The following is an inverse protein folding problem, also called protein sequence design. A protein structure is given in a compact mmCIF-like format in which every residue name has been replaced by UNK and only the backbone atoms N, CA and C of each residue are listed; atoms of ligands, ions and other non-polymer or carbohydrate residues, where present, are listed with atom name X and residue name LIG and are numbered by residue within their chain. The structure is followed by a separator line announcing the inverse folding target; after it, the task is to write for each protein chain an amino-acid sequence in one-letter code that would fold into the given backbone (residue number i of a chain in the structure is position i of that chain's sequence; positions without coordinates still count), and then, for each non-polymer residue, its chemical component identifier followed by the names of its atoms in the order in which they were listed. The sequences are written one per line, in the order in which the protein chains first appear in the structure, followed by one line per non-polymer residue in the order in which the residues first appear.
data_IF_501315819664
#
_entry.id   IF_501315819664
#
_cell.length_a   1.000
_cell.length_b   1.000
_cell.length_c   1.000
_cell.angle_alpha   90.00
_cell.angle_beta   90.00
_cell.angle_gamma   90.00
#
_symmetry.space_group_name_H-M   'P 1'
#
loop_
_entity.id
_entity.type
_entity.pdbx_description
1 polymer ?
#
# COMPACT_ATOMS: atom_id res chain seq x y z
N UNK A 1 -40.88 1.20 -21.44
CA UNK A 1 -39.74 0.34 -20.47
C UNK A 1 -38.97 0.56 -19.68
N UNK A 2 -39.00 -0.12 -18.24
CA UNK A 2 -38.82 0.20 -17.63
C UNK A 2 -37.48 -0.09 -16.89
N UNK A 3 -36.43 0.87 -16.82
CA UNK A 3 -35.10 0.26 -16.77
C UNK A 3 -35.19 0.08 -15.15
N UNK A 4 -35.36 -1.47 -14.94
CA UNK A 4 -34.46 -2.19 -13.95
C UNK A 4 -33.49 -2.10 -13.25
N UNK A 5 -33.06 -1.27 -12.53
CA UNK A 5 -31.90 -1.14 -11.92
C UNK A 5 -30.97 -2.46 -11.43
N UNK A 6 -30.36 -3.02 -12.23
CA UNK A 6 -29.88 -4.41 -11.81
C UNK A 6 -28.96 -3.97 -10.52
N UNK A 7 -29.27 -4.79 -9.49
CA UNK A 7 -28.38 -4.86 -8.51
C UNK A 7 -27.19 -4.96 -8.30
N UNK A 8 -26.11 -3.78 -7.52
CA UNK A 8 -24.73 -4.11 -7.57
C UNK A 8 -24.03 -6.04 -7.78
N UNK A 9 -23.72 -6.32 -8.68
CA UNK A 9 -23.23 -7.75 -8.26
C UNK A 9 -22.51 -7.97 -7.45
N UNK A 10 -22.94 -8.93 -6.99
CA UNK A 10 -22.10 -9.59 -5.53
C UNK A 10 -20.31 -9.36 -5.87
N UNK A 11 -19.38 -8.67 -5.67
CA UNK A 11 -18.29 -8.64 -5.79
C UNK A 11 -17.30 -10.01 -5.91
N UNK A 12 -17.49 -10.65 -6.49
CA UNK A 12 -16.72 -11.84 -6.93
C UNK A 12 -15.15 -11.85 -7.43
N UNK A 13 -13.99 -11.74 -6.57
CA UNK A 13 -12.66 -11.98 -7.38
C UNK A 13 -12.77 -12.77 -8.75
N UNK A 14 -13.53 -13.53 -8.91
CA UNK A 14 -12.59 -14.67 -9.82
C UNK A 14 -13.58 -14.10 -11.15
N UNK A 15 -14.99 -13.63 -10.67
CA UNK A 15 -15.77 -13.03 -12.41
C UNK A 15 -14.91 -11.35 -12.47
N UNK A 16 -14.41 -10.81 -11.62
CA UNK A 16 -13.66 -9.68 -11.85
C UNK A 16 -12.13 -10.05 -12.50
N UNK A 17 -11.45 -11.10 -12.08
CA UNK A 17 -10.52 -11.67 -13.05
C UNK A 17 -10.29 -12.23 -14.07
N UNK A 18 -11.78 -13.29 -14.82
CA UNK A 18 -12.43 -13.49 -15.66
C UNK A 18 -12.42 -12.43 -16.73
N UNK A 19 -13.18 -11.36 -16.18
CA UNK A 19 -13.49 -10.35 -17.40
C UNK A 19 -12.68 -9.27 -17.48
N UNK A 20 -11.55 -9.13 -16.59
CA UNK A 20 -10.32 -8.56 -16.62
C UNK A 20 -9.48 -8.65 -17.34
N UNK A 21 -9.60 -10.09 -17.54
CA UNK A 21 -8.63 -11.26 -18.56
C UNK A 21 -9.51 -10.59 -19.79
N UNK A 22 -10.41 -11.31 -20.30
CA UNK A 22 -11.59 -11.01 -21.60
C UNK A 22 -11.25 -9.62 -21.94
N UNK A 23 -11.28 -8.43 -21.16
CA UNK A 23 -11.17 -6.90 -21.35
C UNK A 23 -9.80 -6.85 -21.33
N UNK A 24 -8.63 -7.78 -21.13
CA UNK A 24 -7.22 -7.22 -21.11
C UNK A 24 -6.87 -8.00 -22.82
N UNK A 25 -7.41 -9.08 -23.44
CA UNK A 25 -7.62 -9.85 -24.33
C UNK A 25 -8.16 -8.79 -25.67
N UNK A 26 -9.12 -7.94 -25.21
CA UNK A 26 -10.26 -7.13 -26.40
C UNK A 26 -9.58 -5.80 -26.09
N UNK A 27 -8.86 -5.02 -25.27
CA UNK A 27 -7.90 -3.88 -25.23
C UNK A 27 -7.01 -4.06 -26.87
N UNK A 28 -7.79 -3.70 -27.55
CA UNK A 28 -6.40 -3.17 -28.35
C UNK A 28 -5.52 -2.75 -28.42
N UNK A 29 -4.76 -3.76 -29.35
CA UNK A 29 -3.41 -3.76 -29.09
C UNK A 29 -2.50 -2.32 -29.61
N UNK A 30 -2.41 -2.18 -28.16
CA UNK A 30 -1.83 -0.51 -28.39
C UNK A 30 -0.07 -1.06 -27.61
N UNK A 31 0.52 -0.77 -28.45
CA UNK A 31 2.21 -0.88 -28.56
C UNK A 31 2.57 -1.15 -27.15
N UNK A 32 3.05 -2.11 -26.72
CA UNK A 32 3.58 -2.20 -25.21
C UNK A 32 5.26 -1.69 -25.30
N UNK A 33 5.40 -0.61 -24.57
CA UNK A 33 6.53 0.25 -24.86
C UNK A 33 7.69 -0.79 -23.94
N UNK A 34 8.05 -1.58 -24.59
CA UNK A 34 9.26 -2.49 -24.20
C UNK A 34 10.47 -1.18 -23.58
N UNK A 35 11.62 -2.08 -23.37
CA UNK A 35 13.34 -1.81 -23.23
C UNK A 35 13.45 -1.64 -24.19
N UNK A 36 13.16 -1.96 -25.28
CA UNK A 36 14.10 -2.01 -26.70
C UNK A 36 13.15 -0.57 -27.68
N UNK A 37 11.90 0.00 -26.72
CA UNK A 37 11.21 0.81 -28.04
C UNK A 37 12.08 2.21 -27.82
N UNK A 38 12.02 2.45 -28.97
CA UNK A 38 13.34 3.92 -29.11
C UNK A 38 11.90 4.90 -29.42
N UNK A 39 11.51 5.63 -28.58
CA UNK A 39 10.63 6.68 -28.56
C UNK A 39 11.40 7.97 -29.29
N UNK A 40 11.04 8.17 -30.40
CA UNK A 40 11.68 9.61 -31.15
C UNK A 40 10.28 10.85 -30.87
N UNK A 41 10.89 12.04 -30.39
CA UNK A 41 10.06 13.16 -30.29
C UNK A 41 10.82 14.03 -30.93
N UNK A 42 9.92 14.50 -32.08
CA UNK A 42 10.44 15.86 -33.17
C UNK A 42 9.26 16.84 -32.94
N UNK A 43 9.54 17.81 -33.35
CA UNK A 43 8.67 19.07 -33.14
C UNK A 43 8.04 19.59 -34.46
N UNK A 44 8.62 18.38 -35.13
CA UNK A 44 8.17 19.48 -37.16
C UNK A 44 7.80 17.98 -37.52
N UNK A 45 5.76 18.08 -37.65
CA UNK A 45 4.91 17.34 -38.35
C UNK A 45 5.18 17.00 -39.61
N UNK A 46 6.25 17.46 -40.69
CA UNK A 46 6.69 16.73 -41.72
C UNK A 46 7.98 16.07 -41.61
N UNK A 47 8.54 15.68 -40.84
CA UNK A 47 9.37 14.95 -40.94
C UNK A 47 8.99 12.73 -40.49
N UNK A 48 7.33 13.61 -39.76
CA UNK A 48 7.03 12.24 -39.76
C UNK A 48 6.04 11.49 -40.81
N UNK A 49 6.06 12.34 -42.20
CA UNK A 49 5.13 11.77 -42.99
C UNK A 49 6.00 11.13 -44.10
N UNK A 50 7.59 11.56 -44.20
CA UNK A 50 8.62 10.57 -44.34
C UNK A 50 9.67 10.13 -43.96
N UNK A 51 9.19 9.63 -42.94
CA UNK A 51 9.64 8.57 -42.05
C UNK A 51 10.21 7.35 -42.43
N UNK A 52 11.62 7.27 -42.92
CA UNK A 52 11.86 5.83 -43.54
C UNK A 52 13.13 5.48 -42.25
N UNK A 53 12.68 4.17 -42.03
CA UNK A 53 13.96 3.61 -40.98
C UNK A 53 15.13 3.20 -41.95
N UNK A 54 16.03 3.87 -41.42
CA UNK A 54 17.07 3.70 -41.66
C UNK A 54 17.90 2.59 -40.65
N UNK A 55 17.98 1.59 -41.17
CA UNK A 55 18.94 0.38 -39.94
C UNK A 55 20.30 1.55 -40.07
N UNK A 56 20.69 1.14 -38.46
CA UNK A 56 21.48 2.55 -37.76
C UNK A 56 22.82 3.00 -38.65
N UNK A 57 22.72 4.30 -39.27
CA UNK A 57 23.80 4.87 -39.48
C UNK A 57 24.87 4.81 -38.68
N UNK A 58 26.42 3.94 -39.22
CA UNK A 58 27.69 4.33 -38.13
C UNK A 58 27.59 5.27 -37.65
N UNK A 59 27.94 4.96 -36.44
CA UNK A 59 27.89 6.00 -35.22
C UNK A 59 28.85 7.05 -35.57
N UNK A 60 28.29 8.65 -36.36
CA UNK A 60 28.54 9.48 -36.12
C UNK A 60 29.20 9.95 -34.92
N UNK A 61 30.65 10.32 -34.50
CA UNK A 61 31.28 11.12 -33.44
C UNK A 61 30.09 11.72 -32.53
N UNK A 62 29.89 11.46 -31.28
CA UNK A 62 29.51 12.42 -30.30
C UNK A 62 29.75 13.82 -30.49
N UNK A 63 28.85 14.51 -31.04
CA UNK A 63 28.62 15.90 -30.98
C UNK A 63 28.66 16.51 -29.34
N UNK A 64 29.64 16.33 -29.12
CA UNK A 64 30.07 17.30 -27.73
C UNK A 64 29.00 18.38 -28.03
N UNK A 65 27.65 18.22 -27.00
CA UNK A 65 26.96 19.48 -27.04
C UNK A 65 27.69 20.02 -25.39
N UNK A 66 28.54 21.02 -25.84
CA UNK A 66 29.29 21.73 -24.59
C UNK A 66 28.05 21.91 -23.70
N UNK A 67 27.63 21.69 -22.91
CA UNK A 67 26.22 22.17 -22.05
C UNK A 67 27.51 23.00 -20.82
N UNK A 68 27.58 24.55 -21.28
CA UNK A 68 28.38 25.11 -20.58
C UNK A 68 27.36 25.18 -19.45
N UNK A 69 27.32 25.06 -18.11
CA UNK A 69 26.93 25.30 -17.18
C UNK A 69 26.86 26.40 -16.69
N UNK A 70 25.42 27.71 -17.04
CA UNK A 70 25.42 28.73 -17.20
C UNK A 70 24.72 28.68 -15.01
N UNK A 71 26.04 28.58 -14.83
CA UNK A 71 25.43 29.33 -12.87
C UNK A 71 24.90 29.89 -12.75
N UNK A 72 24.13 30.19 -12.30
CA UNK A 72 23.35 31.32 -12.14
C UNK A 72 23.33 31.10 -10.15
N UNK A 73 24.20 32.16 -9.39
CA UNK A 73 23.64 31.59 -8.10
C UNK A 73 22.86 33.16 -8.16
N UNK A 74 21.61 31.78 -7.82
CA UNK A 74 20.46 32.43 -6.82
C UNK A 74 20.64 32.81 -5.49
N UNK A 75 21.41 34.54 -5.21
CA UNK A 75 21.26 34.95 -3.80
C UNK A 75 19.90 34.74 -3.20
N UNK A 76 20.20 34.28 -2.05
CA UNK A 76 19.45 33.49 -1.51
C UNK A 76 18.30 35.10 -0.73
N UNK A 77 17.07 34.98 -0.82
CA UNK A 77 15.98 36.30 -0.91
C UNK A 77 16.16 35.70 0.76
N UNK A 78 16.83 36.64 1.42
CA UNK A 78 16.57 36.40 2.88
C UNK A 78 15.27 36.69 3.49
N UNK A 79 14.82 35.64 3.73
CA UNK A 79 13.63 35.70 4.77
C UNK A 79 14.01 36.18 5.75
N UNK A 80 13.35 37.30 5.42
CA UNK A 80 13.32 38.77 6.77
C UNK A 80 12.61 38.17 8.01
N UNK A 81 13.10 37.38 8.63
CA UNK A 81 12.59 37.65 10.14
C UNK A 81 13.70 37.69 10.90
N UNK A 82 13.00 39.12 11.52
CA UNK A 82 13.68 39.87 13.12
C UNK A 82 14.36 38.76 13.64
N UNK A 83 15.74 39.44 13.42
CA UNK A 83 17.11 38.77 14.20
C UNK A 83 17.04 39.78 15.25
N UNK A 84 16.60 39.45 16.17
CA UNK A 84 17.31 40.58 17.75
C UNK A 84 19.00 40.19 17.82
N UNK A 85 19.58 41.02 17.87
CA UNK A 85 20.95 41.25 18.27
C UNK A 85 21.44 40.59 18.86
N UNK A 86 22.82 39.66 18.73
CA UNK A 86 24.12 39.13 19.42
C UNK A 86 24.01 38.22 20.57
N UNK A 87 24.65 37.28 18.92
CA UNK A 87 25.01 36.09 19.66
C UNK A 87 25.41 35.65 18.85
N UNK A 88 27.24 35.27 18.37
CA UNK A 88 27.97 34.58 17.46
C UNK A 88 27.41 33.75 16.18
N UNK A 89 27.98 33.79 15.51
CA UNK A 89 27.88 33.38 13.83
C UNK A 89 28.79 32.12 13.58
N UNK A 90 28.70 31.36 14.86
CA UNK A 90 29.49 29.76 14.82
C UNK A 90 27.71 28.98 15.60
N UNK A 91 26.70 29.35 15.96
CA UNK A 91 25.59 28.46 16.67
C UNK A 91 24.57 28.25 15.33
N UNK A 92 24.93 28.09 14.24
CA UNK A 92 24.18 27.02 13.36
C UNK A 92 24.78 25.70 13.11
N UNK A 93 25.09 25.35 14.29
CA UNK A 93 25.24 23.38 14.90
C UNK A 93 23.59 23.27 15.34
N UNK A 94 22.47 22.87 14.64
CA UNK A 94 21.44 22.42 14.94
C UNK A 94 22.06 21.05 16.01
N UNK A 95 21.70 21.25 17.36
CA UNK A 95 22.25 20.25 18.25
C UNK A 95 20.96 19.05 17.82
N UNK A 96 21.76 17.53 18.03
CA UNK A 96 21.32 17.19 17.36
C UNK A 96 20.03 16.57 18.46
N UNK A 97 19.98 16.86 19.51
CA UNK A 97 18.74 16.26 20.36
C UNK A 97 17.82 17.37 19.59
N UNK A 98 17.96 18.36 19.30
CA UNK A 98 16.80 19.76 18.74
C UNK A 98 16.33 18.49 17.27
N UNK A 99 17.36 18.28 16.75
CA UNK A 99 17.10 17.61 14.97
C UNK A 99 16.50 16.04 15.72
N UNK A 100 16.75 15.73 16.00
CA UNK A 100 15.94 14.08 16.19
C UNK A 100 14.67 14.52 16.81
N UNK A 101 14.16 15.51 17.85
CA UNK A 101 12.89 15.96 18.64
C UNK A 101 12.18 16.41 17.46
N UNK A 102 12.36 16.89 16.58
CA UNK A 102 11.90 17.69 15.12
C UNK A 102 11.49 16.76 14.40
N UNK A 103 12.36 15.89 14.34
CA UNK A 103 12.33 14.66 13.21
C UNK A 103 11.60 13.45 13.89
N UNK A 104 11.65 13.73 14.63
CA UNK A 104 10.99 11.67 15.25
C UNK A 104 9.32 11.88 14.96
N UNK A 105 8.47 12.71 14.85
CA UNK A 105 7.21 13.07 14.57
C UNK A 105 7.15 12.48 12.98
N UNK A 106 8.10 13.01 12.20
CA UNK A 106 7.96 12.89 10.56
C UNK A 106 8.27 10.79 10.50
N UNK A 107 9.85 10.65 11.08
CA UNK A 107 10.10 9.51 11.17
C UNK A 107 8.96 8.14 11.58
N UNK A 108 8.14 8.59 12.60
CA UNK A 108 6.66 7.69 12.85
C UNK A 108 5.86 8.09 11.77
N UNK A 109 5.59 8.98 11.47
CA UNK A 109 4.77 9.02 10.32
C UNK A 109 4.73 8.03 8.98
N UNK A 110 5.81 8.15 8.63
CA UNK A 110 6.96 7.18 7.48
C UNK A 110 6.69 5.89 8.10
N UNK A 111 7.25 5.56 9.42
CA UNK A 111 7.18 4.21 9.58
C UNK A 111 5.76 3.49 9.60
N UNK A 112 4.55 4.82 10.32
CA UNK A 112 3.71 3.68 9.97
C UNK A 112 3.07 4.21 8.35
N UNK A 113 3.39 4.87 7.53
CA UNK A 113 2.62 4.57 6.29
C UNK A 113 3.32 3.07 5.42
N UNK A 114 4.95 3.25 5.60
CA UNK A 114 5.66 1.82 5.54
C UNK A 114 4.34 0.54 5.82
N UNK A 115 4.61 0.63 7.09
CA UNK A 115 3.55 -0.22 7.82
C UNK A 115 1.67 -0.56 7.19
N UNK A 116 1.84 0.45 6.69
CA UNK A 116 0.23 0.45 6.36
C UNK A 116 0.06 -0.30 4.51
N UNK A 117 1.28 0.33 3.57
CA UNK A 117 2.02 -0.24 2.63
C UNK A 117 2.56 -1.76 2.75
N UNK A 118 3.02 -1.81 3.67
CA UNK A 118 3.55 -2.97 4.15
C UNK A 118 1.94 -4.54 4.02
N UNK A 119 1.23 -4.00 4.68
CA UNK A 119 -0.33 -4.55 5.10
C UNK A 119 -0.55 -4.72 4.32
N UNK A 120 -1.34 -4.14 3.55
CA UNK A 120 -2.02 -3.87 2.09
C UNK A 120 -0.98 -4.94 0.93
N UNK A 121 0.03 -4.56 0.90
CA UNK A 121 0.67 -5.29 -0.04
C UNK A 121 0.42 -7.22 0.31
N UNK A 122 0.88 -7.26 1.63
CA UNK A 122 0.55 -8.89 2.64
C UNK A 122 -1.15 -9.26 1.92
N UNK A 123 -1.91 -8.49 2.52
CA UNK A 123 -3.02 -8.43 2.11
C UNK A 123 -3.30 -8.76 0.42
N UNK A 124 -2.84 -7.95 -0.37
CA UNK A 124 -3.31 -8.42 -1.97
C UNK A 124 -2.42 -9.86 -2.47
N UNK A 125 -1.22 -9.78 -1.55
CA UNK A 125 -0.73 -11.34 -2.23
C UNK A 125 -1.67 -12.51 -1.44
N UNK A 126 -2.00 -12.28 -0.10
CA UNK A 126 -3.04 -13.25 0.45
C UNK A 126 -3.93 -13.52 -0.60
N UNK A 127 -4.83 -12.44 -1.02
CA UNK A 127 -5.83 -12.50 -1.82
C UNK A 127 -5.45 -13.41 -2.98
N UNK A 128 -4.71 -12.39 -3.60
CA UNK A 128 -4.08 -13.32 -5.30
C UNK A 128 -3.40 -15.18 -4.84
N UNK A 129 -2.95 -15.46 -3.96
CA UNK A 129 -2.70 -16.82 -3.37
C UNK A 129 -4.21 -17.47 -3.56
N UNK A 130 -4.79 -16.89 -2.67
CA UNK A 130 -6.29 -17.45 -2.90
C UNK A 130 -6.63 -17.36 -4.08
N UNK A 131 -6.53 -16.68 -4.73
CA UNK A 131 -6.93 -16.44 -6.31
C UNK A 131 -6.89 -17.62 -7.10
N UNK A 132 -5.49 -17.65 -6.82
CA UNK A 132 -4.40 -19.15 -7.91
C UNK A 132 -4.88 -20.41 -7.24
N UNK A 133 -5.04 -21.00 -5.73
CA UNK A 133 -5.68 -22.03 -5.38
C UNK A 133 -6.58 -22.32 -5.97
N UNK A 134 -8.04 -21.12 -6.27
CA UNK A 134 -8.93 -20.84 -6.50
C UNK A 134 -9.76 -21.60 -7.72
N UNK A 135 -8.82 -21.01 -9.18
CA UNK A 135 -8.50 -21.14 -10.19
C UNK A 135 -7.77 -22.82 -10.18
N UNK A 136 -6.88 -23.14 -9.79
CA UNK A 136 -6.20 -24.11 -9.79
C UNK A 136 -7.52 -25.36 -9.27
N UNK A 137 -8.34 -25.18 -8.60
CA UNK A 137 -9.38 -26.18 -8.29
C UNK A 137 -10.89 -25.69 -8.48
N UNK A 138 -10.85 -24.75 -10.00
CA UNK A 138 -11.88 -24.75 -10.71
C UNK A 138 -12.37 -25.50 -11.15
N UNK A 139 -13.93 -26.17 -11.43
CA UNK A 139 -14.07 -26.87 -12.40
C UNK A 139 -15.03 -26.16 -13.37
N UNK A 140 -14.41 -26.80 -14.87
CA UNK A 140 -14.69 -26.03 -16.11
C UNK A 140 -16.89 -25.83 -16.50
N UNK A 141 -17.32 -26.51 -15.77
CA UNK A 141 -18.57 -25.66 -15.77
C UNK A 141 -19.00 -24.54 -15.35
N UNK A 142 -18.68 -24.31 -13.31
CA UNK A 142 -18.20 -22.97 -13.30
C UNK A 142 -17.95 -21.93 -14.16
N UNK A 143 -16.36 -22.12 -15.05
CA UNK A 143 -16.14 -21.43 -15.61
C UNK A 143 -16.88 -21.04 -16.78
N UNK A 144 -17.46 -21.98 -17.48
CA UNK A 144 -18.53 -21.65 -18.63
C UNK A 144 -19.67 -20.69 -18.11
N UNK A 145 -20.10 -20.94 -17.29
CA UNK A 145 -21.02 -20.65 -16.37
C UNK A 145 -20.81 -18.83 -16.22
N UNK A 146 -19.63 -18.67 -15.82
CA UNK A 146 -19.34 -17.42 -15.65
C UNK A 146 -18.83 -16.57 -17.19
N UNK A 147 -18.36 -17.58 -18.02
CA UNK A 147 -17.90 -16.76 -19.49
C UNK A 147 -19.17 -16.47 -20.22
N UNK A 148 -20.40 -17.30 -20.29
CA UNK A 148 -21.58 -17.35 -20.40
C UNK A 148 -22.68 -16.05 -20.28
N UNK A 149 -22.17 -15.73 -18.96
CA UNK A 149 -23.08 -14.73 -17.53
C UNK A 149 -22.24 -13.13 -18.75
N UNK A 150 -20.87 -13.06 -19.13
CA UNK A 150 -20.23 -12.02 -19.12
C UNK A 150 -20.16 -11.69 -20.65
N UNK A 151 -20.18 -12.59 -21.21
CA UNK A 151 -20.45 -12.83 -22.53
C UNK A 151 -21.90 -12.07 -23.50
N UNK A 152 -23.09 -12.41 -22.52
CA UNK A 152 -24.92 -12.12 -22.67
C UNK A 152 -24.76 -10.55 -22.05
N UNK A 153 -23.85 -9.98 -20.80
CA UNK A 153 -23.53 -8.47 -20.74
C UNK A 153 -23.64 -7.44 -21.54
N UNK A 154 -21.79 -8.55 -22.10
CA UNK A 154 -21.05 -7.72 -23.52
C UNK A 154 -21.51 -7.77 -24.71
N UNK A 155 -22.79 -8.33 -25.24
CA UNK A 155 -23.54 -8.55 -26.22
C UNK A 155 -22.37 -9.08 -27.48
N UNK A 156 -21.70 -9.90 -26.67
CA UNK A 156 -20.86 -10.44 -27.96
C UNK A 156 -21.28 -12.15 -27.94
N UNK A 157 -21.89 -12.31 -29.02
CA UNK A 157 -22.70 -13.82 -29.38
C UNK A 157 -21.90 -14.45 -30.13
N UNK A 158 -21.11 -15.24 -30.06
CA UNK A 158 -19.77 -15.75 -31.08
C UNK A 158 -20.69 -17.08 -31.26
N UNK A 159 -21.44 -17.63 -32.56
CA UNK A 159 -22.11 -19.13 -32.60
C UNK A 159 -20.23 -19.94 -32.11
N UNK A 160 -19.84 -20.52 -31.60
CA UNK A 160 -18.90 -21.37 -31.77
C UNK A 160 -19.97 -22.98 -31.27
N UNK A 161 -18.73 -23.90 -32.10
CA UNK A 161 -19.17 -25.13 -31.90
C UNK A 161 -18.68 -25.87 -30.58
N UNK A 162 -19.64 -26.51 -29.70
CA UNK A 162 -19.20 -27.71 -28.64
C UNK A 162 -17.76 -27.85 -28.28
N UNK A 163 -17.37 -27.79 -29.44
CA UNK A 163 -15.65 -28.55 -29.40
C UNK A 163 -14.98 -27.83 -29.06
N UNK A 164 -14.99 -26.63 -30.26
CA UNK A 164 -14.07 -24.97 -29.95
C UNK A 164 -14.52 -24.51 -28.79
N UNK A 165 -15.45 -24.46 -28.10
CA UNK A 165 -15.79 -24.23 -26.94
C UNK A 165 -15.69 -24.85 -25.70
N UNK A 166 -15.09 -25.88 -25.63
CA UNK A 166 -14.94 -26.65 -25.03
C UNK A 166 -12.89 -26.17 -24.59
N UNK A 167 -12.75 -26.62 -26.23
CA UNK A 167 -11.35 -25.81 -26.28
C UNK A 167 -10.39 -24.63 -25.69
N UNK A 168 -11.74 -23.57 -25.83
CA UNK A 168 -11.31 -22.25 -25.67
C UNK A 168 -11.60 -22.22 -24.13
N UNK A 169 -12.31 -22.75 -23.42
CA UNK A 169 -12.35 -22.53 -21.81
C UNK A 169 -11.36 -23.29 -21.42
N UNK A 170 -10.75 -24.39 -21.58
CA UNK A 170 -9.37 -25.17 -21.33
C UNK A 170 -8.04 -24.34 -21.55
N UNK A 171 -8.17 -23.61 -22.60
CA UNK A 171 -7.25 -22.29 -23.17
C UNK A 171 -7.37 -21.45 -22.38
N UNK A 172 -8.60 -20.53 -21.62
CA UNK A 172 -9.22 -19.50 -21.20
C UNK A 172 -8.36 -19.99 -19.69
N UNK A 173 -8.67 -21.26 -18.97
CA UNK A 173 -8.45 -21.61 -17.72
C UNK A 173 -6.82 -21.55 -17.23
N UNK A 174 -6.01 -22.35 -18.26
CA UNK A 174 -4.77 -22.29 -18.47
C UNK A 174 -4.17 -20.90 -18.76
N UNK A 175 -4.75 -19.89 -19.65
CA UNK A 175 -3.78 -18.87 -19.49
C UNK A 175 -4.70 -17.69 -18.32
N UNK A 176 -5.51 -17.72 -17.57
CA UNK A 176 -5.90 -17.64 -16.43
C UNK A 176 -4.95 -17.43 -15.23
N UNK A 177 -4.94 -19.43 -15.04
CA UNK A 177 -3.81 -19.36 -14.11
C UNK A 177 -2.43 -19.29 -14.23
N UNK A 178 -2.02 -19.53 -15.74
CA UNK A 178 -0.68 -18.52 -15.71
C UNK A 178 -0.35 -17.29 -15.25
N UNK A 179 -1.34 -16.44 -15.63
CA UNK A 179 -1.50 -14.90 -15.32
C UNK A 179 -1.56 -14.81 -13.93
N UNK A 180 -2.44 -15.43 -13.25
CA UNK A 180 -2.68 -15.32 -12.01
C UNK A 180 -1.36 -15.91 -10.87
N UNK A 181 -0.50 -16.65 -11.94
CA UNK A 181 0.84 -17.35 -10.92
C UNK A 181 1.64 -16.30 -11.35
N UNK A 182 1.83 -15.28 -12.49
CA UNK A 182 2.63 -14.56 -12.43
C UNK A 182 2.71 -13.40 -11.79
N UNK A 183 1.42 -12.65 -11.70
CA UNK A 183 1.02 -12.03 -10.49
C UNK A 183 1.35 -12.30 -8.83
N UNK A 184 1.49 -13.44 -8.69
CA UNK A 184 1.77 -14.01 -7.32
C UNK A 184 3.58 -13.99 -7.55
N UNK A 185 3.97 -14.20 -8.21
CA UNK A 185 5.40 -14.37 -8.29
C UNK A 185 5.78 -13.28 -8.21
N UNK A 186 5.20 -12.17 -9.30
CA UNK A 186 5.68 -10.82 -8.88
C UNK A 186 5.54 -10.01 -7.20
N UNK A 187 4.79 -10.75 -6.49
CA UNK A 187 4.33 -10.12 -5.15
C UNK A 187 5.93 -10.87 -4.68
N UNK A 188 6.14 -12.17 -4.90
CA UNK A 188 7.24 -13.19 -4.62
C UNK A 188 8.81 -12.36 -4.59
N UNK A 189 8.93 -11.30 -5.80
CA UNK A 189 10.25 -11.12 -6.27
C UNK A 189 10.18 -9.67 -5.21
N UNK A 190 9.22 -9.00 -5.58
CA UNK A 190 8.95 -7.82 -4.20
C UNK A 190 9.72 -8.41 -2.77
N UNK A 191 9.43 -9.27 -2.38
CA UNK A 191 10.17 -9.87 -0.97
C UNK A 191 8.87 -10.18 0.04
N UNK A 192 7.54 -10.22 -0.53
CA UNK A 192 6.60 -10.08 0.40
C UNK A 192 5.69 -11.58 0.89
N UNK A 193 6.02 -12.54 0.22
CA UNK A 193 6.17 -13.97 0.22
C UNK A 193 7.03 -14.56 1.21
N UNK A 194 8.37 -13.84 1.17
CA UNK A 194 9.44 -14.67 1.88
C UNK A 194 9.81 -13.90 3.59
N UNK A 195 9.57 -15.03 4.52
CA UNK A 195 8.78 -14.91 5.63
C UNK A 195 10.15 -13.91 6.24
N UNK A 196 9.83 -12.87 7.10
CA UNK A 196 10.41 -11.71 7.83
C UNK A 196 11.97 -12.60 8.23
N UNK A 197 11.02 -13.69 9.08
CA UNK A 197 12.49 -14.14 10.09
C UNK A 197 13.96 -14.65 8.66
N UNK A 198 13.57 -14.87 7.52
CA UNK A 198 14.42 -15.24 6.94
C UNK A 198 15.74 -14.02 6.26
N UNK A 199 14.70 -13.11 6.07
CA UNK A 199 15.45 -11.54 5.74
C UNK A 199 16.39 -11.13 6.58
N UNK A 200 16.05 -11.33 7.88
CA UNK A 200 16.75 -10.80 9.31
C UNK A 200 17.78 -11.75 9.63
N UNK A 201 17.56 -13.03 9.44
CA UNK A 201 18.57 -14.02 9.48
C UNK A 201 19.70 -13.66 8.75
N UNK A 202 19.31 -13.26 7.08
CA UNK A 202 20.67 -13.04 6.76
C UNK A 202 21.37 -11.63 6.78
N UNK A 203 20.53 -10.56 6.98
CA UNK A 203 21.27 -9.49 8.23
C UNK A 203 21.88 -9.66 9.24
N UNK A 204 21.53 -10.62 9.38
CA UNK A 204 22.13 -11.13 10.84
C UNK A 204 23.15 -11.69 11.31
N UNK A 205 23.75 -12.82 9.77
CA UNK A 205 24.38 -13.38 9.60
C UNK A 205 25.71 -12.18 9.42
N UNK A 206 25.29 -11.09 8.05
CA UNK A 206 26.50 -10.43 7.69
C UNK A 206 26.56 -9.57 8.80
N UNK A 207 26.01 -8.77 9.26
CA UNK A 207 26.51 -8.06 10.29
C UNK A 207 27.32 -8.84 11.92
N UNK A 208 27.79 -9.93 11.60
CA UNK A 208 27.90 -10.96 12.85
C UNK A 208 29.72 -10.55 12.93
N UNK A 209 30.04 -9.06 12.85
CA UNK A 209 31.56 -8.94 12.89
C UNK A 209 31.75 -8.44 14.65
N UNK A 210 32.27 -9.79 14.76
CA UNK A 210 32.75 -9.11 15.94
C UNK A 210 32.28 -8.56 17.25
N UNK A 211 31.32 -8.38 17.91
CA UNK A 211 30.73 -7.57 18.75
C UNK A 211 30.90 -8.78 19.81
N UNK A 212 31.87 -7.73 21.01
CA UNK A 212 32.62 -8.58 22.20
C UNK A 212 31.29 -9.19 23.33
N UNK A 213 32.00 -10.23 23.46
CA UNK A 213 31.07 -11.10 25.07
C UNK A 213 31.22 -10.27 26.17
N UNK A 214 31.41 -8.84 26.35
CA UNK A 214 31.52 -8.28 27.37
C UNK A 214 30.29 -7.09 27.18
N UNK A 215 30.44 -6.70 25.50
CA UNK A 215 28.95 -6.16 24.96
C UNK A 215 27.93 -7.21 25.17
N UNK A 216 27.62 -7.89 25.10
CA UNK A 216 26.15 -9.14 25.38
C UNK A 216 25.80 -9.13 26.54
N UNK A 217 27.25 -9.12 27.53
CA UNK A 217 26.83 -9.88 28.77
C UNK A 217 26.16 -8.63 29.77
N UNK A 218 26.94 -6.90 29.21
CA UNK A 218 26.29 -5.81 29.58
C UNK A 218 24.76 -5.36 29.26
N UNK A 219 24.58 -5.80 27.91
CA UNK A 219 23.18 -5.96 27.22
C UNK A 219 22.13 -6.48 27.83
N UNK A 220 22.50 -7.89 28.56
CA UNK A 220 21.86 -8.74 29.53
C UNK A 220 21.32 -9.07 30.66
N UNK A 221 22.74 -7.73 31.59
CA UNK A 221 22.95 -7.41 32.39
C UNK A 221 21.81 -6.20 32.56
N UNK A 222 21.37 -5.39 31.62
CA UNK A 222 20.90 -3.86 31.39
C UNK A 222 19.51 -4.52 31.92
N UNK A 223 19.07 -5.19 30.84
CA UNK A 223 17.65 -5.88 30.43
C UNK A 223 17.08 -6.57 31.83
N UNK A 224 18.20 -7.21 32.76
CA UNK A 224 17.28 -7.99 34.25
C UNK A 224 17.29 -7.01 35.22
N UNK A 225 18.00 -5.83 34.94
CA UNK A 225 17.87 -4.04 35.49
C UNK A 225 16.91 -3.71 35.56
N UNK A 226 16.39 -3.62 34.14
CA UNK A 226 15.01 -3.02 33.73
C UNK A 226 13.72 -4.16 34.40
N UNK A 227 14.01 -5.60 33.87
CA UNK A 227 12.97 -5.72 34.64
C UNK A 227 12.42 -6.34 36.55
N UNK A 228 13.68 -5.96 37.17
CA UNK A 228 13.50 -6.04 38.56
C UNK A 228 13.03 -4.53 38.41
N UNK A 229 13.03 -3.17 37.65
CA UNK A 229 12.55 -2.04 37.78
C UNK A 229 10.67 -1.91 37.73
N UNK A 230 10.32 -2.67 37.02
CA UNK A 230 8.92 -3.03 36.13
C UNK A 230 7.83 -3.80 37.41
N UNK A 231 8.74 -4.33 38.33
CA UNK A 231 7.81 -5.43 39.41
C UNK A 231 7.94 -4.34 40.61
N UNK A 232 7.97 -3.39 40.70
CA UNK A 232 7.80 -2.28 42.06
C UNK A 232 6.85 -1.08 41.74
N UNK A 233 6.20 -1.12 40.16
CA UNK A 233 6.05 0.52 40.15
C UNK A 233 4.27 0.35 40.27
N UNK A 234 3.37 -0.99 40.45
CA UNK A 234 2.39 -1.30 40.65
C UNK A 234 1.51 -1.75 41.38
N UNK A 235 2.32 -2.02 42.82
CA UNK A 235 1.32 -2.37 44.11
C UNK A 235 1.30 -1.38 44.95
N UNK A 236 0.97 0.05 44.90
CA UNK A 236 0.53 0.86 45.76
C UNK A 236 -0.43 1.25 45.56
N UNK A 237 -1.68 1.15 46.42
CA UNK A 237 -2.85 1.95 46.83
C UNK A 237 -4.14 1.70 45.87
N UNK A 238 -4.77 0.79 46.46
CA UNK A 238 -6.42 0.79 46.24
C UNK A 238 -7.13 0.22 47.40
N UNK A 239 -7.34 0.69 48.55
CA UNK A 239 -8.35 0.73 49.77
C UNK A 239 -9.07 1.63 49.26
N UNK A 240 -10.45 1.52 49.81
CA UNK A 240 -11.37 2.73 50.45
C UNK A 240 -12.20 3.32 49.33
N UNK A 241 -13.82 2.94 48.92
CA UNK A 241 -14.75 2.29 49.63
C UNK A 241 -15.41 2.11 48.66
N UNK A 242 -16.49 0.99 49.17
CA UNK A 242 -17.90 0.50 48.35
C UNK A 242 -18.61 1.15 47.52
N UNK A 243 -19.62 0.60 46.74
CA UNK A 243 -20.63 0.97 46.18
C UNK A 243 -20.58 -0.50 45.06
N UNK A 244 -21.76 -0.83 44.89
CA UNK A 244 -22.82 -1.94 44.77
C UNK A 244 -22.66 -2.36 42.86
N UNK A 245 -22.65 -3.23 42.67
CA UNK A 245 -22.48 -4.40 41.69
C UNK A 245 -23.35 -3.68 40.72
N UNK A 246 -23.41 -3.37 39.61
CA UNK A 246 -23.93 -3.46 38.16
C UNK A 246 -23.12 -4.13 37.18
N UNK A 247 -23.55 -5.02 36.02
CA UNK A 247 -22.79 -5.67 35.47
C UNK A 247 -22.83 -4.50 33.81
N UNK A 248 -22.10 -4.90 33.33
CA UNK A 248 -21.78 -4.89 31.56
C UNK A 248 -20.55 -3.56 31.75
N UNK A 249 -19.71 -4.85 30.85
CA UNK A 249 -18.06 -3.91 30.62
C UNK A 249 -18.15 -2.37 29.90
N UNK A 250 -17.97 -1.05 30.03
CA UNK A 250 -18.06 -0.12 29.52
C UNK A 250 -16.75 0.67 29.73
N UNK A 251 -15.00 -0.14 28.80
CA UNK A 251 -14.11 0.40 28.75
C UNK A 251 -14.30 1.79 28.21
N UNK A 252 -15.19 2.62 27.98
CA UNK A 252 -14.88 3.78 27.84
C UNK A 252 -14.05 4.75 28.34
N UNK A 253 -12.87 4.33 27.67
CA UNK A 253 -12.26 6.09 28.11
C UNK A 253 -12.19 7.29 28.25
N UNK A 254 -12.47 8.03 29.28
CA UNK A 254 -13.22 9.08 29.86
C UNK A 254 -11.61 10.05 28.88
N UNK A 255 -11.94 10.21 27.80
CA UNK A 255 -11.32 11.42 26.67
C UNK A 255 -11.69 12.76 27.37
N UNK A 256 -11.16 13.68 27.60
CA UNK A 256 -11.52 14.71 27.62
C UNK A 256 -12.02 14.89 26.34
N UNK A 257 -13.57 15.54 26.26
CA UNK A 257 -13.72 16.40 25.02
C UNK A 257 -13.69 18.01 25.05
N UNK A 258 -12.99 17.73 23.83
CA UNK A 258 -12.71 19.21 23.19
C UNK A 258 -13.28 19.51 22.30
N UNK A 259 -14.24 21.14 22.79
CA UNK A 259 -14.69 21.81 21.30
C UNK A 259 -14.34 23.16 21.18
N UNK A 260 -14.21 23.60 19.91
CA UNK A 260 -13.60 25.05 19.52
C UNK A 260 -12.18 25.41 20.32
N UNK A 261 -11.44 24.22 20.77
CA UNK A 261 -9.81 24.46 21.51
C UNK A 261 -10.58 24.78 22.64
N UNK A 262 -11.44 24.70 23.42
CA UNK A 262 -11.29 24.54 24.96
C UNK A 262 -12.35 23.14 25.55
N UNK A 263 -11.97 22.88 26.70
CA UNK A 263 -12.20 21.77 27.06
C UNK A 263 -14.09 21.55 28.21
N UNK A 264 -14.72 20.90 27.25
CA UNK A 264 -16.09 20.71 27.61
C UNK A 264 -16.13 20.67 28.91
N UNK A 265 -17.13 21.48 29.89
CA UNK A 265 -17.35 21.40 31.24
C UNK A 265 -17.56 19.27 31.05
N UNK A 266 -17.62 18.53 32.57
CA UNK A 266 -18.20 17.27 32.48
C UNK A 266 -19.52 17.54 32.55
N UNK A 267 -20.48 16.90 31.54
CA UNK A 267 -21.95 16.82 31.13
C UNK A 267 -21.94 15.09 31.42
N UNK A 268 -23.31 14.85 31.74
CA UNK A 268 -24.23 13.49 31.72
C UNK A 268 -24.61 13.10 30.32
N UNK A 269 -23.99 12.01 29.83
CA UNK A 269 -24.34 11.67 28.84
C UNK A 269 -25.92 10.57 28.95
N UNK A 270 -26.59 11.48 28.71
CA UNK A 270 -28.38 11.09 28.65
C UNK A 270 -28.04 10.12 27.07
N UNK A 271 -28.12 8.66 27.59
CA UNK A 271 -28.62 7.68 26.06
C UNK A 271 -30.06 8.46 25.68
N UNK A 272 -29.83 9.05 24.41
CA UNK A 272 -31.17 9.80 23.32
C UNK A 272 -31.88 8.51 23.19
N UNK A 273 -33.32 8.56 24.02
CA UNK A 273 -34.78 8.22 23.81
C UNK A 273 -35.46 8.64 22.76
N UNK A 274 -35.55 7.65 21.62
CA UNK A 274 -36.79 7.97 20.64
C UNK A 274 -37.55 8.51 21.12
N UNK A 275 -38.81 9.25 20.91
CA UNK A 275 -39.85 9.97 21.07
C UNK A 275 -40.82 8.46 20.66
N UNK A 276 -41.60 7.94 21.47
CA UNK A 276 -42.59 6.94 21.47
C UNK A 276 -43.62 6.44 19.89
N UNK A 277 -44.10 7.96 19.94
CA UNK A 277 -44.36 8.42 18.49
C UNK A 277 -43.99 7.84 17.33
N UNK A 278 -42.48 7.76 17.66
CA UNK A 278 -41.80 6.84 16.19
C UNK A 278 -41.47 5.11 15.90
N UNK A 279 -42.17 4.79 17.06
CA UNK A 279 -42.52 3.36 17.54
C UNK A 279 -43.23 2.78 16.88
N UNK A 280 -44.13 3.41 16.63
CA UNK A 280 -45.50 2.61 16.14
C UNK A 280 -45.10 2.57 14.62
N UNK A 281 -45.08 1.15 14.23
CA UNK A 281 -45.47 0.46 12.71
C UNK A 281 -46.75 0.14 12.69
N UNK A 282 -47.23 0.88 11.26
CA UNK A 282 -48.16 0.19 10.59
C UNK A 282 -47.92 -1.51 10.11
#
# INVERSE_FOLDING_TARGET
MENKRELPTRHNFLTEAVQSYLESKNATNEPTIDLKTILTVTSDSTLIKNFQYHETPTPEPPSVIEHIPQIKIIEAIGASKKIRKGVTLDNDIIDDEYYLKRHRRHELDEKKQKNREKERLRHGYYQQKQLVERIKTMDKNLLKSIVSSIRHRTHKQEEMTEEDEEKYLDDLHTSLLSEAQEHLDRYEVLGIGKNDEESDQLAAMESSATVSDEFKQALEAEERLQRQRQIKSFSGHATFTGAEQSKRGSRRSIRNVTAFGQLLPPFEIEEFELPEEWLTKE
#
